data_IF_691230671726
#
_entry.id   IF_691230671726
#
_cell.length_a   1.000
_cell.length_b   1.000
_cell.length_c   1.000
_cell.angle_alpha   90.00
_cell.angle_beta   90.00
_cell.angle_gamma   90.00
#
_symmetry.space_group_name_H-M   'P 1'
#
loop_
_entity.id
_entity.type
_entity.pdbx_description
1 polymer ?
#
# COMPACT_ATOMS: atom_id res chain seq x y z
N UNK A 1 -4.57 -2.41 9.08
CA UNK A 1 -5.52 -1.40 8.42
C UNK A 1 -7.30 -1.40 8.59
N UNK A 2 -7.26 -2.56 7.87
CA UNK A 2 -8.95 -2.63 7.71
C UNK A 2 -8.92 -2.38 9.14
N UNK A 3 -8.72 -3.44 10.08
CA UNK A 3 -9.02 -3.44 11.25
C UNK A 3 -9.15 -2.18 12.10
N UNK A 4 -8.59 -1.35 12.12
CA UNK A 4 -8.27 0.58 12.32
C UNK A 4 -9.45 0.66 12.06
N UNK A 5 -10.13 0.87 10.80
CA UNK A 5 -11.18 1.71 10.57
C UNK A 5 -12.02 0.50 10.89
N UNK A 6 -12.62 -0.69 11.27
CA UNK A 6 -13.52 -1.14 12.39
C UNK A 6 -13.73 -0.63 13.51
N UNK A 7 -12.50 -0.61 14.09
CA UNK A 7 -11.97 0.13 15.23
C UNK A 7 -12.67 1.19 15.39
N UNK A 8 -12.41 2.46 14.58
CA UNK A 8 -12.93 3.72 14.71
C UNK A 8 -14.29 3.66 14.43
N UNK A 9 -15.27 2.50 13.90
CA UNK A 9 -16.30 2.34 13.85
C UNK A 9 -16.79 2.08 15.10
N UNK A 10 -16.16 1.46 15.74
CA UNK A 10 -16.80 0.76 17.27
C UNK A 10 -16.36 1.70 18.14
N UNK A 11 -15.40 3.19 18.26
CA UNK A 11 -15.24 4.26 18.94
C UNK A 11 -14.22 3.67 19.76
N UNK A 12 -13.25 2.41 19.44
CA UNK A 12 -12.55 2.22 19.92
C UNK A 12 -11.03 2.83 19.28
N UNK A 13 -10.77 3.79 19.81
CA UNK A 13 -9.69 4.81 19.33
C UNK A 13 -8.13 3.91 19.92
N UNK A 14 -7.83 3.66 20.83
CA UNK A 14 -6.98 2.73 21.62
C UNK A 14 -6.45 1.81 20.80
N UNK A 15 -7.43 0.80 20.72
CA UNK A 15 -7.06 -0.28 19.21
C UNK A 15 -6.73 0.40 17.79
N UNK A 16 -7.09 1.70 17.17
CA UNK A 16 -6.68 2.57 16.47
C UNK A 16 -5.40 2.79 16.50
N UNK A 17 -5.15 3.85 17.57
CA UNK A 17 -3.67 3.48 17.73
C UNK A 17 -2.99 2.31 17.76
N UNK A 18 -2.99 1.61 18.59
CA UNK A 18 -2.21 0.24 18.75
C UNK A 18 -1.85 -0.71 17.24
N UNK A 19 -2.92 -0.52 16.66
CA UNK A 19 -2.67 -1.26 15.17
C UNK A 19 -1.98 -0.50 13.92
N UNK A 20 -1.77 0.76 14.70
CA UNK A 20 -1.27 2.05 13.66
C UNK A 20 0.14 2.15 13.67
N UNK A 21 0.65 1.94 15.15
CA UNK A 21 2.04 1.94 16.02
C UNK A 21 2.07 0.53 15.56
N UNK A 22 1.38 -0.57 15.07
CA UNK A 22 2.26 -1.72 14.82
C UNK A 22 2.85 -2.31 13.64
N UNK A 23 1.65 -1.01 12.38
CA UNK A 23 2.23 -1.39 11.28
C UNK A 23 2.80 -0.33 10.90
N UNK A 24 3.35 1.04 12.05
CA UNK A 24 4.46 1.50 11.74
C UNK A 24 5.94 0.73 12.05
N UNK A 25 5.73 0.20 12.75
CA UNK A 25 7.15 -0.67 13.60
C UNK A 25 7.34 -1.90 12.70
N UNK A 26 6.57 -2.54 12.20
CA UNK A 26 6.76 -3.30 10.84
C UNK A 26 7.14 -2.94 9.40
N UNK A 27 6.63 -1.45 9.34
CA UNK A 27 7.46 -1.12 8.28
C UNK A 27 8.95 -0.16 8.58
N UNK A 28 8.84 -0.09 10.07
CA UNK A 28 10.48 0.74 9.85
C UNK A 28 11.39 -0.66 10.40
N UNK A 29 10.90 -1.96 11.16
CA UNK A 29 12.30 -3.15 11.09
C UNK A 29 12.08 -3.57 9.96
N UNK A 30 11.41 -3.22 8.87
CA UNK A 30 11.66 -3.61 7.13
C UNK A 30 10.82 -5.34 7.56
N UNK A 31 10.09 -5.79 8.22
CA UNK A 31 8.96 -7.17 8.60
C UNK A 31 7.91 -7.34 7.18
N UNK A 32 7.56 -6.47 7.21
CA UNK A 32 6.58 -6.71 5.97
C UNK A 32 7.29 -7.01 4.62
N UNK A 33 6.85 -8.00 3.55
CA UNK A 33 7.31 -8.28 2.33
C UNK A 33 7.15 -7.19 1.84
N UNK A 34 8.04 -7.18 0.25
CA UNK A 34 8.01 -6.17 -0.63
C UNK A 34 6.99 -6.35 -1.54
N UNK A 35 6.11 -7.66 -1.49
CA UNK A 35 4.57 -7.75 -2.29
C UNK A 35 3.33 -6.88 -1.36
N UNK A 36 3.66 -6.80 0.18
CA UNK A 36 2.47 -6.10 1.11
C UNK A 36 2.92 -4.30 0.54
N UNK A 37 4.10 -3.91 0.41
CA UNK A 37 3.94 -2.64 0.30
C UNK A 37 3.76 -2.45 -1.22
N UNK A 38 3.92 -3.30 -2.28
CA UNK A 38 3.66 -3.12 -3.50
C UNK A 38 2.64 -2.02 -4.09
N UNK A 39 2.69 -1.59 -5.03
CA UNK A 39 1.45 -0.47 -5.86
C UNK A 39 0.96 -1.67 -6.62
N UNK A 40 -0.44 -1.58 -6.79
CA UNK A 40 -0.61 -2.85 -8.44
C UNK A 40 -1.21 -2.00 -9.38
N UNK A 41 -1.44 -1.27 -10.64
CA UNK A 41 -1.10 -0.48 -11.59
C UNK A 41 -1.88 -1.16 -12.75
N UNK A 42 -2.79 -0.95 -13.19
CA UNK A 42 -2.79 -1.16 -14.89
C UNK A 42 -2.41 -0.57 -15.84
N UNK A 43 -1.70 -0.87 -16.59
CA UNK A 43 -0.72 -0.01 -17.71
C UNK A 43 -2.06 0.50 -18.80
N UNK A 44 -1.64 1.54 -19.11
CA UNK A 44 -2.52 2.38 -19.64
C UNK A 44 -1.99 2.65 -21.39
N UNK A 45 -0.61 2.56 -21.09
CA UNK A 45 0.46 2.94 -22.37
C UNK A 45 1.26 1.55 -22.91
N UNK A 46 0.92 1.17 -24.44
CA UNK A 46 2.16 0.27 -24.74
C UNK A 46 3.64 0.77 -24.56
N UNK A 47 4.76 -0.14 -25.00
CA UNK A 47 6.12 0.92 -24.85
C UNK A 47 6.39 1.68 -25.92
N UNK A 48 6.44 1.95 -26.78
CA UNK A 48 6.35 2.54 -28.18
C UNK A 48 5.68 4.06 -27.57
N UNK A 49 4.33 4.42 -26.76
CA UNK A 49 3.77 5.70 -26.35
C UNK A 49 4.68 6.02 -24.64
N UNK A 50 4.54 4.94 -24.48
CA UNK A 50 5.37 5.74 -23.45
C UNK A 50 7.08 5.91 -23.19
N UNK A 51 7.92 5.08 -24.10
CA UNK A 51 9.15 6.02 -24.17
C UNK A 51 9.05 7.35 -25.39
N UNK A 52 7.69 7.32 -26.26
CA UNK A 52 7.29 8.77 -26.39
C UNK A 52 7.29 9.88 -25.86
N UNK A 53 7.06 9.67 -24.40
CA UNK A 53 6.00 10.74 -23.59
C UNK A 53 6.97 10.81 -22.13
N UNK A 54 8.48 9.54 -22.41
CA UNK A 54 9.14 9.34 -20.81
C UNK A 54 10.28 10.54 -21.13
N UNK A 55 10.40 11.56 -21.99
CA UNK A 55 11.45 12.77 -21.86
C UNK A 55 10.44 13.59 -21.12
N UNK A 56 9.06 13.87 -21.16
CA UNK A 56 8.19 14.61 -20.25
C UNK A 56 7.80 14.59 -19.05
N UNK A 57 7.47 12.66 -18.77
CA UNK A 57 7.32 12.55 -17.62
C UNK A 57 7.86 11.23 -17.31
N UNK A 58 8.64 10.58 -16.44
CA UNK A 58 8.99 9.82 -15.84
C UNK A 58 7.46 8.90 -15.03
N UNK A 59 6.96 7.76 -15.82
CA UNK A 59 6.23 7.30 -14.61
C UNK A 59 6.75 5.82 -13.85
N UNK A 60 6.09 5.43 -12.60
CA UNK A 60 7.25 4.67 -12.11
C UNK A 60 7.33 3.22 -12.47
N UNK A 61 5.39 3.23 -12.49
CA UNK A 61 4.97 1.99 -13.17
C UNK A 61 5.67 1.35 -14.97
N UNK A 62 6.09 2.08 -15.45
CA UNK A 62 6.96 2.09 -16.88
C UNK A 62 8.82 1.64 -16.59
N UNK A 63 9.08 2.91 -15.79
CA UNK A 63 10.49 2.40 -15.26
C UNK A 63 10.50 1.35 -14.38
N UNK A 64 10.36 1.18 -13.42
CA UNK A 64 10.50 -0.49 -12.38
C UNK A 64 10.39 -1.86 -13.90
N UNK A 65 9.35 -1.95 -14.83
CA UNK A 65 9.85 -3.05 -15.40
C UNK A 65 10.53 -2.46 -16.91
N UNK A 66 11.28 -1.23 -17.16
CA UNK A 66 13.05 -0.85 -18.27
C UNK A 66 13.80 -1.64 -16.67
N UNK A 67 13.68 -0.97 -15.91
CA UNK A 67 14.83 -1.78 -14.69
C UNK A 67 14.91 -2.78 -14.54
N UNK A 68 13.69 -3.78 -14.57
CA UNK A 68 13.89 -5.35 -14.84
C UNK A 68 14.26 -6.01 -15.98
N UNK A 69 14.64 -4.53 -16.75
CA UNK A 69 14.96 -5.71 -18.21
C UNK A 69 13.36 -5.56 -19.16
N UNK A 70 12.80 -5.65 -18.84
CA UNK A 70 11.36 -5.63 -19.45
C UNK A 70 11.08 -4.50 -20.46
N UNK A 71 11.56 -4.95 -21.50
CA UNK A 71 11.41 -4.19 -22.55
C UNK A 71 9.83 -3.91 -23.01
N UNK A 72 9.01 -4.57 -23.00
CA UNK A 72 8.14 -5.33 -24.01
C UNK A 72 7.05 -5.87 -23.18
N UNK A 73 5.82 -5.15 -23.08
CA UNK A 73 4.60 -4.66 -22.42
C UNK A 73 3.04 -4.72 -23.42
N UNK A 74 2.22 -5.42 -22.70
CA UNK A 74 0.96 -5.13 -23.60
C UNK A 74 -0.37 -3.51 -22.72
N UNK A 75 -0.96 -2.56 -23.38
CA UNK A 75 -1.56 -1.79 -22.63
C UNK A 75 -2.88 -2.51 -22.38
N UNK A 76 -3.18 -2.26 -20.74
CA UNK A 76 -3.71 -3.45 -20.17
C UNK A 76 -3.37 -4.72 -19.09
N UNK A 77 -2.63 -4.57 -18.92
CA UNK A 77 -1.83 -5.51 -18.44
C UNK A 77 -1.41 -4.82 -16.61
N UNK A 78 -1.82 -6.11 -16.17
CA UNK A 78 -1.34 -5.34 -14.48
C UNK A 78 -0.28 -5.49 -14.04
N UNK A 79 0.37 -4.32 -13.47
CA UNK A 79 1.66 -4.72 -12.85
C UNK A 79 1.75 -4.25 -11.42
N UNK A 80 3.03 -4.94 -10.68
CA UNK A 80 3.21 -4.78 -9.11
C UNK A 80 4.56 -3.98 -9.02
N UNK A 81 4.42 -2.84 -8.29
CA UNK A 81 6.18 -2.29 -8.34
C UNK A 81 5.99 -1.47 -6.72
N UNK A 82 7.09 -1.72 -6.07
CA UNK A 82 7.27 -1.18 -5.34
C UNK A 82 8.73 0.33 -5.08
N UNK A 83 8.82 0.79 -4.32
CA UNK A 83 10.27 2.13 -4.26
C UNK A 83 11.23 1.50 -3.46
N UNK A 84 12.26 1.09 -3.79
CA UNK A 84 13.31 0.41 -3.13
C UNK A 84 14.07 2.26 -2.39
N UNK A 85 14.64 1.48 -0.92
CA UNK A 85 15.42 2.58 -0.37
C UNK A 85 16.54 3.63 -0.89
N UNK A 86 16.56 3.07 -2.51
CA UNK A 86 17.24 4.27 -3.35
C UNK A 86 16.46 5.31 -4.18
N UNK A 87 15.19 5.15 -3.73
CA UNK A 87 14.16 5.93 -4.64
C UNK A 87 13.37 5.12 -5.87
N UNK A 88 14.46 4.39 -6.22
CA UNK A 88 14.08 3.32 -7.37
C UNK A 88 12.73 2.52 -7.92
N UNK A 89 12.08 2.48 -8.45
CA UNK A 89 10.81 1.82 -8.77
C UNK A 89 11.32 0.33 -8.98
N UNK A 90 11.04 -0.69 -8.14
CA UNK A 90 11.05 -2.15 -8.42
C UNK A 90 10.12 -2.97 -8.93
N UNK A 91 10.06 -3.20 -10.04
CA UNK A 91 8.87 -4.70 -10.79
C UNK A 91 9.10 -5.73 -9.86
N UNK A 92 7.92 -6.16 -8.98
CA UNK A 92 7.54 -7.38 -8.59
C UNK A 92 6.77 -8.16 -9.38
N UNK A 93 6.91 -9.77 -9.57
CA UNK A 93 6.35 -10.46 -10.11
C UNK A 93 4.73 -10.48 -9.66
N UNK A 94 3.40 -10.63 -10.72
CA UNK A 94 2.32 -10.70 -9.57
C UNK A 94 2.18 -12.65 -9.57
N UNK A 95 2.43 -12.75 -8.07
CA UNK A 95 2.23 -14.38 -7.76
C UNK A 95 0.87 -14.97 -8.37
N UNK A 96 0.68 -14.20 -9.07
CA UNK A 96 -1.03 -15.27 -10.08
C UNK A 96 -1.22 -14.52 -10.86
N UNK A 97 -0.23 -14.95 -11.54
CA UNK A 97 -0.76 -15.75 -13.26
C UNK A 97 -0.74 -16.70 -13.47
N UNK A 98 -1.04 -17.79 -12.45
CA UNK A 98 -0.72 -19.19 -12.90
C UNK A 98 -2.27 -19.85 -12.66
N UNK A 99 -3.03 -19.17 -13.27
CA UNK A 99 -3.59 -19.94 -13.91
C UNK A 99 -2.89 -20.74 -15.44
N UNK A 100 -2.58 -21.40 -15.33
CA UNK A 100 -2.25 -22.11 -16.26
C UNK A 100 -3.33 -22.99 -16.68
N UNK A 101 -4.21 -23.00 -17.59
CA UNK A 101 -5.04 -23.80 -17.87
C UNK A 101 -4.71 -25.40 -17.58
N UNK A 102 -5.49 -26.38 -16.50
CA UNK A 102 -5.37 -27.52 -16.37
C UNK A 102 -4.73 -27.76 -17.64
N UNK A 103 -3.40 -28.85 -17.85
CA UNK A 103 -3.17 -29.93 -18.25
C UNK A 103 -4.19 -31.10 -18.05
N UNK A 104 -5.47 -30.64 -19.12
CA UNK A 104 -6.00 -31.92 -19.47
C UNK A 104 -5.30 -32.52 -20.70
N UNK A 105 -4.35 -33.46 -20.22
CA UNK A 105 -3.91 -34.68 -20.90
C UNK A 105 -2.35 -35.34 -20.26
N UNK A 106 -3.58 -36.38 -19.76
CA UNK A 106 -2.80 -38.08 -19.19
C UNK A 106 -1.70 -38.34 -18.60
N UNK A 107 -2.08 -39.26 -17.88
CA UNK A 107 -1.61 -40.34 -16.96
C UNK A 107 -0.32 -40.92 -17.15
N UNK A 108 -0.03 -40.88 -16.39
CA UNK A 108 1.33 -42.12 -16.17
C UNK A 108 3.12 -41.62 -17.38
N UNK A 109 3.75 -41.13 -15.86
CA UNK A 109 4.89 -41.28 -15.87
C UNK A 109 5.58 -40.75 -14.40
N UNK A 110 5.42 -41.88 -13.41
CA UNK A 110 6.53 -41.96 -12.64
C UNK A 110 8.17 -42.16 -12.85
N UNK A 111 8.73 -40.83 -12.88
CA UNK A 111 10.10 -40.95 -12.23
C UNK A 111 11.04 -39.19 -12.58
N UNK A 112 11.35 -38.50 -11.82
CA UNK A 112 12.77 -37.89 -11.16
C UNK A 112 12.58 -36.36 -12.33
N UNK A 113 12.37 -35.35 -11.73
CA UNK A 113 13.79 -34.85 -11.06
C UNK A 113 12.76 -33.59 -10.65
N UNK A 114 13.72 -33.31 -8.93
CA UNK A 114 13.53 -31.92 -8.43
C UNK A 114 14.31 -30.83 -9.25
N UNK A 115 13.68 -29.80 -9.93
CA UNK A 115 14.50 -29.10 -10.04
C UNK A 115 14.22 -27.97 -9.38
N UNK A 116 15.68 -27.75 -8.68
CA UNK A 116 15.91 -26.82 -7.98
C UNK A 116 16.49 -25.60 -9.00
N UNK A 117 15.25 -24.97 -9.29
CA UNK A 117 15.64 -23.06 -9.96
C UNK A 117 15.80 -22.52 -8.84
N UNK A 118 17.15 -22.69 -7.99
CA UNK A 118 17.81 -21.64 -7.29
C UNK A 118 18.13 -20.65 -8.40
N UNK A 119 17.20 -19.78 -8.70
CA UNK A 119 17.66 -18.49 -9.62
C UNK A 119 18.38 -17.85 -8.82
N UNK A 120 19.83 -17.85 -8.57
CA UNK A 120 21.07 -17.27 -7.94
C UNK A 120 20.70 -15.96 -8.23
N UNK A 121 19.93 -15.30 -7.58
CA UNK A 121 19.95 -13.51 -7.92
C UNK A 121 21.00 -12.92 -7.42
N UNK A 122 21.79 -12.36 -7.97
CA UNK A 122 22.83 -11.53 -7.95
C UNK A 122 22.67 -11.37 -6.40
N UNK A 123 23.50 -11.49 -5.16
CA UNK A 123 23.22 -10.60 -3.96
C UNK A 123 23.59 -9.45 -4.46
N UNK A 124 22.86 -8.41 -5.26
CA UNK A 124 22.82 -6.94 -4.96
C UNK A 124 22.38 -6.85 -3.37
N UNK A 125 23.36 -6.14 -2.94
CA UNK A 125 22.93 -5.87 -1.62
C UNK A 125 21.51 -5.89 -1.52
N UNK A 126 21.37 -6.65 -0.46
CA UNK A 126 19.34 -6.67 0.14
C UNK A 126 19.20 -5.39 0.90
N UNK A 127 19.93 -4.45 0.77
CA UNK A 127 19.46 -3.22 1.01
C UNK A 127 18.95 -2.13 0.10
N UNK A 128 19.74 -2.62 -0.54
CA UNK A 128 19.20 -1.93 -2.66
C UNK A 128 17.93 -2.29 -2.69
N UNK A 129 17.87 -3.39 -1.95
CA UNK A 129 15.79 -4.11 -3.08
C UNK A 129 15.22 -3.75 -1.79
N UNK A 130 15.56 -3.35 -0.33
CA UNK A 130 14.82 -3.13 0.74
C UNK A 130 14.37 -1.87 0.34
N UNK A 131 12.84 -2.30 0.64
CA UNK A 131 11.46 -1.00 0.17
C UNK A 131 11.92 0.48 1.50
N UNK A 132 11.79 1.63 0.75
CA UNK A 132 11.72 2.74 1.32
C UNK A 132 10.96 2.99 2.01
N UNK A 133 11.08 2.51 3.82
CA UNK A 133 10.15 2.65 5.14
C UNK A 133 9.96 3.54 5.48
N UNK A 134 11.15 5.00 4.95
CA UNK A 134 10.21 6.22 4.88
C UNK A 134 8.97 6.74 3.82
N UNK A 135 9.22 6.49 3.36
CA UNK A 135 8.46 6.52 2.31
C UNK A 135 6.78 6.14 2.67
N UNK A 136 6.91 5.17 2.99
CA UNK A 136 5.81 4.02 3.03
C UNK A 136 5.57 4.50 3.92
N UNK A 137 5.85 4.72 5.65
CA UNK A 137 5.39 5.78 6.66
C UNK A 137 4.53 7.28 5.92
N UNK A 138 5.54 7.77 5.15
CA UNK A 138 4.47 8.81 4.53
C UNK A 138 3.65 8.66 3.52
N UNK A 139 3.62 7.82 2.86
CA UNK A 139 2.21 7.39 2.37
C UNK A 139 1.18 6.76 3.23
N UNK A 140 1.80 5.81 4.42
CA UNK A 140 0.70 5.91 4.72
C UNK A 140 -0.28 6.63 5.59
N UNK A 141 0.34 7.38 6.23
CA UNK A 141 -0.06 8.99 6.87
C UNK A 141 -1.40 9.65 5.57
N UNK A 142 -0.45 9.75 4.99
CA UNK A 142 -1.12 10.70 3.25
C UNK A 142 -2.41 10.12 3.04
N UNK A 143 -2.21 9.19 2.77
CA UNK A 143 -3.64 8.15 1.99
C UNK A 143 -4.50 7.46 3.17
N UNK A 144 -4.05 6.83 4.30
CA UNK A 144 -4.88 6.40 4.99
C UNK A 144 -5.51 7.29 6.47
N UNK A 145 -4.00 7.64 6.88
CA UNK A 145 -4.84 8.58 7.96
C UNK A 145 -5.59 9.91 7.37
N UNK A 146 -5.06 10.32 6.81
CA UNK A 146 -6.15 11.35 6.24
C UNK A 146 -7.79 11.34 6.03
N UNK A 147 -7.99 10.19 5.52
CA UNK A 147 -9.63 9.79 5.43
C UNK A 147 -9.87 9.64 6.72
N UNK A 148 -9.23 9.52 7.68
CA UNK A 148 -9.59 9.09 9.17
C UNK A 148 -9.74 10.39 10.09
N UNK A 149 -9.44 11.88 9.74
CA UNK A 149 -9.27 13.31 9.99
C UNK A 149 -10.42 13.83 9.86
N UNK A 150 -11.63 13.22 9.06
CA UNK A 150 -13.06 13.90 9.12
C UNK A 150 -13.70 13.36 10.10
N UNK A 151 -12.97 12.00 10.56
CA UNK A 151 -14.18 11.75 11.88
C UNK A 151 -13.33 11.64 13.42
N UNK A 152 -12.59 12.63 13.61
CA UNK A 152 -11.61 13.04 14.49
C UNK A 152 -11.26 14.77 14.57
N UNK A 153 -11.23 15.33 15.99
CA UNK A 153 -10.76 16.47 16.05
C UNK A 153 -9.35 16.68 15.74
N UNK A 154 -8.74 18.20 15.31
CA UNK A 154 -7.47 18.06 14.40
C UNK A 154 -6.41 17.72 15.26
N UNK A 155 -7.04 18.45 16.20
CA UNK A 155 -5.66 18.24 18.04
C UNK A 155 -5.41 16.25 18.05
N UNK A 156 -6.49 15.60 17.70
CA UNK A 156 -6.41 14.54 18.34
C UNK A 156 -6.11 13.33 17.16
N UNK A 157 -6.59 13.65 15.87
CA UNK A 157 -5.51 13.05 14.85
C UNK A 157 -3.97 13.63 14.78
N UNK A 158 -3.70 14.51 14.98
CA UNK A 158 -1.85 15.14 14.97
C UNK A 158 -1.51 13.83 16.17
N UNK A 159 -2.20 13.94 17.17
CA UNK A 159 -1.65 12.79 18.29
C UNK A 159 -1.60 11.22 18.17
N UNK A 160 -2.48 10.91 17.57
CA UNK A 160 -2.73 9.46 16.87
C UNK A 160 -2.12 8.95 16.01
N UNK A 161 -1.90 9.97 15.32
CA UNK A 161 -1.20 9.39 13.84
C UNK A 161 0.71 9.99 13.82
N UNK A 162 1.03 10.05 14.80
CA UNK A 162 2.67 11.12 14.48
C UNK A 162 3.29 9.25 13.46
N UNK A 163 4.00 9.87 12.79
CA UNK A 163 4.71 9.28 12.00
C UNK A 163 6.32 8.92 13.39
N UNK A 164 6.31 10.37 14.01
CA UNK A 164 7.62 9.77 15.31
C UNK A 164 6.80 9.14 16.39
N UNK A 165 7.69 7.59 16.49
CA UNK A 165 7.17 7.16 17.95
C UNK A 165 7.16 7.88 19.14
N UNK A 166 7.63 9.02 19.33
CA UNK A 166 7.81 9.88 20.44
C UNK A 166 6.15 10.14 20.85
N UNK A 167 6.24 9.63 22.16
CA UNK A 167 4.88 9.93 23.09
C UNK A 167 5.50 11.43 23.25
N UNK A 168 4.62 12.80 23.34
CA UNK A 168 4.93 13.23 23.98
C UNK A 168 4.27 13.96 25.59
N UNK A 169 4.92 14.15 26.53
CA UNK A 169 4.49 14.26 28.00
C UNK A 169 3.16 15.12 27.88
N UNK A 170 2.85 15.59 26.78
CA UNK A 170 1.21 16.58 26.95
C UNK A 170 0.23 15.99 26.40
N UNK A 171 0.83 14.61 25.77
CA UNK A 171 -0.36 13.63 24.99
C UNK A 171 -1.49 13.38 25.83
N UNK A 172 -3.06 13.73 25.42
CA UNK A 172 -3.94 13.26 26.22
C UNK A 172 -4.31 11.75 26.31
N UNK A 173 -4.44 10.80 27.50
CA UNK A 173 -4.86 9.76 27.02
C UNK A 173 -5.95 9.36 25.96
N UNK A 174 -5.36 8.56 25.10
CA UNK A 174 -6.16 8.17 23.69
C UNK A 174 -7.68 7.41 24.07
N UNK A 175 -8.08 7.14 25.78
CA UNK A 175 -9.24 7.05 26.24
C UNK A 175 -10.59 8.10 26.04
N UNK A 176 -9.91 9.28 26.23
CA UNK A 176 -10.57 10.61 26.87
C UNK A 176 -10.92 11.23 25.26
N UNK A 177 -10.53 10.76 24.51
CA UNK A 177 -10.90 10.79 22.26
C UNK A 177 -12.48 10.44 22.17
N UNK A 178 -12.74 11.39 21.20
CA UNK A 178 -13.95 11.42 20.59
C UNK A 178 -14.44 11.17 19.13
N UNK A 179 -14.90 9.71 18.95
CA UNK A 179 -14.96 10.23 17.37
C UNK A 179 -16.14 11.19 16.93
N UNK A 180 -16.10 12.32 16.37
CA UNK A 180 -17.09 13.37 15.99
C UNK A 180 -17.54 12.24 14.67
N UNK A 181 -18.77 11.23 14.61
CA UNK A 181 -19.52 11.31 13.73
C UNK A 181 -20.26 12.45 12.97
N UNK A 182 -19.57 12.88 11.76
CA UNK A 182 -20.40 13.61 10.84
C UNK A 182 -21.94 13.51 10.82
N UNK A 183 -22.87 13.49 12.00
CA UNK A 183 -24.17 13.48 11.80
C UNK A 183 -24.97 13.69 10.54
N UNK A 184 -24.59 13.44 9.44
CA UNK A 184 -25.71 13.40 8.25
C UNK A 184 -27.34 13.80 8.36
N UNK A 185 -27.01 14.95 9.29
CA UNK A 185 -28.14 16.27 9.96
C UNK A 185 -29.65 15.85 8.83
N UNK A 186 -30.71 15.11 9.05
CA UNK A 186 -31.83 15.24 8.38
C UNK A 186 -32.27 16.47 7.84
N UNK A 187 -32.35 16.97 6.79
CA UNK A 187 -32.77 17.72 6.89
C UNK A 187 -34.05 18.47 7.01
N UNK A 188 -33.38 19.73 7.63
CA UNK A 188 -34.25 20.42 8.48
C UNK A 188 -35.31 20.86 6.84
N UNK A 189 -36.33 20.06 7.28
CA UNK A 189 -37.33 20.79 5.89
C UNK A 189 -38.20 21.98 6.55
N UNK A 190 -37.49 22.60 7.10
CA UNK A 190 -39.21 24.10 7.24
C UNK A 190 -39.59 24.52 5.88
N UNK A 191 -40.69 23.52 6.28
CA UNK A 191 -41.63 24.00 5.40
C UNK A 191 -42.41 25.08 6.66
N UNK A 192 -42.23 26.20 6.83
CA UNK A 192 -43.28 26.97 7.18
C UNK A 192 -44.39 27.84 5.66
N UNK A 193 -45.40 26.89 6.25
CA UNK A 193 -46.53 27.42 5.60
C UNK A 193 -47.40 27.80 6.67
N UNK A 194 -47.73 29.11 7.15
CA UNK A 194 -48.73 29.88 7.73
C UNK A 194 -49.41 30.80 6.86
N UNK A 195 -50.75 30.90 6.76
CA UNK A 195 -51.22 31.66 6.40
C UNK A 195 -52.63 31.26 5.71
#
# INVERSE_FOLDING_TARGET
MRQALRCIMQGNLVEVEQHYQETLQALRTRSLPASDVATRLRLTKDTQAYLASRTKQKEAQYEALLAAGRKQWKSGERVRFYRASNGAPVWLPDEVDDISPLKDAEEDNEEMAQVPLSFSVPRRSTDLLAYDSAYYQQVLLNSYAERLRVALEPEDFFQLFRVDAQTSFFDRPVEEMQVRWIRCAPGVSSIEEQG
#
